data_IF_120335988706
#
_entry.id   IF_120335988706
#
_cell.length_a   1.000
_cell.length_b   1.000
_cell.length_c   1.000
_cell.angle_alpha   90.00
_cell.angle_beta   90.00
_cell.angle_gamma   90.00
#
_symmetry.space_group_name_H-M   'P 1'
#
loop_
_entity.id
_entity.type
_entity.pdbx_description
1 polymer ?
#
# COMPACT_ATOMS: atom_id res chain seq x y z
N UNK A 1 19.25 -19.33 -10.67
CA UNK A 1 19.45 -18.08 -9.81
C UNK A 1 18.81 -17.17 -9.91
N UNK A 2 17.86 -16.60 -11.30
CA UNK A 2 16.90 -15.54 -11.28
C UNK A 2 15.91 -15.85 -10.35
N UNK A 3 15.41 -17.56 -11.32
CA UNK A 3 13.96 -17.78 -10.29
C UNK A 3 14.18 -17.96 -8.90
N UNK A 4 15.57 -18.09 -8.48
CA UNK A 4 15.25 -18.79 -7.12
C UNK A 4 15.71 -17.17 -6.12
N UNK A 5 15.84 -16.28 -6.67
CA UNK A 5 15.96 -14.93 -6.66
C UNK A 5 14.60 -14.49 -6.09
N UNK A 6 13.91 -14.48 -7.20
CA UNK A 6 12.43 -14.40 -7.00
C UNK A 6 11.50 -14.60 -6.04
N UNK A 7 11.88 -15.93 -6.07
CA UNK A 7 11.20 -16.65 -4.92
C UNK A 7 11.50 -16.58 -4.01
N UNK A 8 12.88 -15.92 -3.58
CA UNK A 8 13.37 -15.21 -2.40
C UNK A 8 12.43 -14.19 -1.85
N UNK A 9 12.36 -12.84 -2.91
CA UNK A 9 11.70 -11.94 -2.54
C UNK A 9 10.30 -11.63 -3.03
N UNK A 10 9.28 -13.18 -3.07
CA UNK A 10 7.85 -12.86 -3.18
C UNK A 10 7.57 -13.25 -1.47
N UNK A 11 8.44 -14.04 -1.14
CA UNK A 11 7.82 -14.13 0.95
C UNK A 11 7.90 -12.85 1.52
N UNK A 12 9.05 -11.94 1.09
CA UNK A 12 9.16 -10.78 1.30
C UNK A 12 8.65 -8.91 0.91
N UNK A 13 7.92 -9.24 -0.12
CA UNK A 13 7.06 -7.93 -0.77
C UNK A 13 6.20 -7.95 -0.08
N UNK A 14 6.39 -6.90 0.65
CA UNK A 14 5.14 -6.00 1.28
C UNK A 14 4.21 -5.55 0.29
N UNK A 15 3.08 -5.03 0.05
CA UNK A 15 2.22 -4.26 -0.48
C UNK A 15 1.51 -3.90 0.37
N UNK A 16 1.07 -2.22 1.10
CA UNK A 16 0.10 -1.83 2.14
C UNK A 16 -0.58 -0.70 0.82
N UNK A 17 -1.71 -0.47 1.26
CA UNK A 17 -2.13 0.78 0.45
C UNK A 17 -3.82 1.58 1.44
N UNK A 18 -4.13 1.90 0.98
CA UNK A 18 -5.36 3.02 1.19
C UNK A 18 -5.94 3.31 0.10
N UNK A 19 -7.51 3.22 0.49
CA UNK A 19 -8.13 3.24 -1.06
C UNK A 19 -9.58 5.06 -0.74
N UNK A 20 -9.82 5.38 -1.89
CA UNK A 20 -10.89 6.52 -1.44
C UNK A 20 -12.40 6.05 -1.30
N UNK A 21 -12.22 4.88 -1.81
CA UNK A 21 -13.90 4.17 -1.19
C UNK A 21 -13.66 2.96 -1.43
N UNK A 22 -14.09 1.95 -0.39
CA UNK A 22 -14.03 0.83 -0.16
C UNK A 22 -15.25 0.12 -1.35
N UNK A 23 -16.08 0.65 -1.62
CA UNK A 23 -17.22 0.14 -2.75
C UNK A 23 -16.51 -0.29 -3.81
N UNK A 24 -15.26 0.05 -4.52
CA UNK A 24 -14.57 -0.51 -5.59
C UNK A 24 -14.45 -1.50 -5.44
N UNK A 25 -13.36 -1.97 -4.84
CA UNK A 25 -13.18 -3.25 -4.34
C UNK A 25 -14.48 -4.52 -3.89
N UNK A 26 -15.20 -3.65 -3.16
CA UNK A 26 -16.49 -4.76 -2.88
C UNK A 26 -16.78 -5.20 -4.05
N UNK A 27 -17.58 -3.74 -4.71
CA UNK A 27 -17.98 -4.48 -6.00
C UNK A 27 -17.36 -5.25 -7.05
N UNK A 28 -16.29 -5.36 -7.50
CA UNK A 28 -15.45 -6.35 -8.17
C UNK A 28 -14.82 -7.29 -7.43
N UNK A 29 -15.28 -7.99 -6.18
CA UNK A 29 -14.92 -9.12 -5.55
C UNK A 29 -13.41 -9.08 -4.98
N UNK A 30 -12.91 -8.06 -4.62
CA UNK A 30 -11.48 -8.37 -4.35
C UNK A 30 -11.35 -8.11 -2.57
N UNK A 31 -12.33 -7.87 -1.88
CA UNK A 31 -12.45 -7.95 -0.03
C UNK A 31 -13.53 -8.58 -0.51
N UNK A 32 -13.41 -9.06 0.79
CA UNK A 32 -14.70 -10.05 1.43
C UNK A 32 -15.40 -9.60 2.22
N UNK A 33 -16.89 -9.97 2.62
CA UNK A 33 -17.68 -8.87 3.01
C UNK A 33 -17.45 -8.19 4.70
N UNK A 34 -16.83 -8.59 5.24
CA UNK A 34 -16.71 -8.60 6.24
C UNK A 34 -15.39 -7.31 6.74
N UNK A 35 -15.01 -6.78 5.31
CA UNK A 35 -14.44 -5.44 4.79
C UNK A 35 -15.01 -4.41 4.77
N UNK A 36 -15.65 -5.12 3.61
CA UNK A 36 -16.69 -3.91 3.23
C UNK A 36 -17.69 -3.49 4.14
N UNK A 37 -18.19 -3.94 4.98
CA UNK A 37 -18.98 -2.81 5.98
C UNK A 37 -18.19 -2.00 6.87
N UNK A 38 -16.47 -2.11 7.04
CA UNK A 38 -16.13 -0.88 7.80
C UNK A 38 -16.01 0.40 6.91
N UNK A 39 -16.07 0.56 5.36
CA UNK A 39 -16.19 1.88 4.21
C UNK A 39 -17.29 2.68 4.63
N UNK A 40 -18.17 2.50 5.53
CA UNK A 40 -19.32 3.29 5.31
C UNK A 40 -19.10 4.79 6.40
N UNK A 41 -18.71 4.51 6.95
CA UNK A 41 -18.33 5.27 8.38
C UNK A 41 -17.56 6.87 7.89
N UNK A 42 -18.07 7.72 7.70
CA UNK A 42 -17.92 9.08 7.22
C UNK A 42 -16.07 9.24 8.03
N UNK A 43 -15.21 9.56 6.64
CA UNK A 43 -14.20 9.66 7.03
C UNK A 43 -13.12 9.01 7.60
N UNK A 44 -13.51 7.50 7.99
CA UNK A 44 -12.36 6.49 8.04
C UNK A 44 -11.50 6.13 6.55
N UNK A 45 -10.56 5.76 6.50
CA UNK A 45 -9.68 5.80 6.01
C UNK A 45 -8.92 4.63 6.06
N UNK A 46 -9.41 3.16 5.49
CA UNK A 46 -8.79 1.58 5.87
C UNK A 46 -7.41 1.97 5.68
N UNK A 47 -6.23 1.02 5.83
CA UNK A 47 -5.52 0.69 5.31
C UNK A 47 -5.22 -0.78 5.26
N UNK A 48 -5.31 -1.22 4.21
CA UNK A 48 -4.87 -2.63 3.92
C UNK A 48 -3.83 -3.09 3.70
N UNK A 49 -3.23 -4.93 3.23
CA UNK A 49 -2.36 -4.87 2.76
C UNK A 49 -2.42 -6.59 1.87
N UNK A 50 -1.71 -6.81 1.25
CA UNK A 50 -1.92 -8.18 0.57
C UNK A 50 -1.46 -9.13 1.79
N UNK A 51 -1.89 -10.40 1.72
CA UNK A 51 -1.12 -11.23 3.06
C UNK A 51 -0.62 -13.05 1.93
N UNK A 52 -0.13 -13.85 2.35
CA UNK A 52 0.59 -14.53 1.78
C UNK A 52 0.01 -15.68 1.08
N UNK A 53 -1.42 -15.41 1.12
CA UNK A 53 -2.43 -16.05 0.49
C UNK A 53 -2.72 -15.45 -0.82
N UNK A 54 -2.45 -14.22 -1.23
CA UNK A 54 -2.64 -13.54 -2.40
C UNK A 54 -4.09 -12.33 -1.82
N UNK A 55 -4.55 -12.49 -0.75
CA UNK A 55 -5.66 -11.80 -0.19
C UNK A 55 -5.76 -10.35 -0.13
N UNK A 56 -6.51 -9.57 -0.43
CA UNK A 56 -6.72 -7.75 0.57
C UNK A 56 -7.07 -8.20 1.73
N UNK A 57 -5.98 -8.08 3.06
CA UNK A 57 -6.72 -7.84 4.04
C UNK A 57 -6.88 -6.76 4.94
N UNK A 58 -7.82 -6.66 5.94
CA UNK A 58 -7.57 -5.63 6.60
C UNK A 58 -6.55 -5.01 7.73
N UNK A 59 -5.67 -4.02 7.75
CA UNK A 59 -5.00 -3.62 8.45
C UNK A 59 -5.68 -3.03 9.56
N UNK A 60 -5.92 -1.58 9.36
CA UNK A 60 -6.23 -0.50 10.20
C UNK A 60 -6.83 0.51 10.15
N UNK A 61 -7.52 0.76 10.85
CA UNK A 61 -9.00 2.66 10.14
C UNK A 61 -7.46 3.27 11.02
N UNK A 62 -7.93 4.53 9.63
CA UNK A 62 -7.51 5.86 10.24
C UNK A 62 -8.36 7.05 9.79
N UNK A 63 -8.26 7.90 10.75
CA UNK A 63 -9.16 8.66 10.85
C UNK A 63 -8.99 9.97 9.75
N UNK A 64 -9.69 9.93 8.75
CA UNK A 64 -8.95 11.47 7.68
C UNK A 64 -8.09 10.44 6.85
N UNK A 65 -7.68 11.37 5.82
CA UNK A 65 -6.78 11.07 4.71
C UNK A 65 -5.41 11.83 5.11
N UNK A 66 -4.99 12.04 5.51
CA UNK A 66 -3.89 12.60 6.18
C UNK A 66 -2.82 11.66 7.32
N UNK A 67 -4.31 11.04 8.17
CA UNK A 67 -3.84 9.75 9.33
C UNK A 67 -3.65 8.77 8.40
N UNK A 68 -4.65 8.17 7.43
CA UNK A 68 -4.08 7.43 6.69
C UNK A 68 -2.95 7.33 5.66
N UNK A 69 -2.38 8.71 5.24
CA UNK A 69 -0.77 8.39 4.82
C UNK A 69 0.01 8.45 5.16
N UNK A 70 0.25 9.29 6.90
CA UNK A 70 1.30 9.10 7.67
C UNK A 70 1.26 7.55 8.14
N UNK A 71 0.52 6.59 7.87
CA UNK A 71 0.05 5.18 8.83
C UNK A 71 0.72 4.51 7.95
N UNK A 72 0.52 4.64 6.54
CA UNK A 72 1.65 4.16 5.51
C UNK A 72 2.80 4.42 5.45
N UNK A 73 3.46 5.61 5.64
CA UNK A 73 4.80 5.87 6.28
C UNK A 73 5.49 4.87 6.82
N UNK A 74 4.71 5.44 7.96
CA UNK A 74 5.19 4.44 9.26
C UNK A 74 5.25 3.21 8.90
N UNK A 75 4.38 2.21 8.12
CA UNK A 75 4.54 1.03 7.95
C UNK A 75 5.67 0.74 6.99
N UNK A 76 5.86 1.93 6.40
CA UNK A 76 7.32 1.29 5.74
C UNK A 76 8.51 1.59 5.92
N UNK A 77 8.82 3.02 6.85
CA UNK A 77 9.72 2.98 7.48
C UNK A 77 10.27 1.72 8.94
N UNK A 78 9.00 1.29 9.37
CA UNK A 78 9.11 0.40 10.13
C UNK A 78 9.53 -1.03 10.09
N UNK A 79 9.27 -1.57 8.46
CA UNK A 79 9.48 -2.49 7.75
C UNK A 79 10.34 -2.67 7.33
N UNK A 80 10.57 -1.81 6.61
CA UNK A 80 11.86 -2.12 5.16
C UNK A 80 12.61 -2.48 5.84
N UNK A 81 13.77 -3.63 5.00
CA UNK A 81 14.72 -4.00 5.28
C UNK A 81 16.19 -3.07 4.13
N UNK A 82 17.11 -3.24 4.76
CA UNK A 82 18.58 -1.82 3.75
C UNK A 82 17.54 -0.99 3.11
N UNK A 83 16.88 0.06 3.58
CA UNK A 83 15.99 1.21 2.34
C UNK A 83 17.06 1.79 1.80
N UNK A 84 18.29 1.61 1.38
CA UNK A 84 19.27 2.48 1.20
C UNK A 84 19.63 2.07 -0.59
N UNK A 85 19.50 0.26 -0.19
CA UNK A 85 19.58 -0.64 -1.38
C UNK A 85 18.31 -0.77 -2.67
N UNK A 86 17.08 -0.02 -1.99
CA UNK A 86 15.82 -0.35 -2.04
C UNK A 86 15.07 0.53 -3.13
N UNK A 87 14.51 0.31 -4.20
CA UNK A 87 13.57 1.04 -5.05
C UNK A 87 12.15 0.89 -4.87
N UNK A 88 12.20 1.90 -4.00
CA UNK A 88 10.62 1.92 -3.53
C UNK A 88 9.27 2.45 -4.25
N UNK A 89 8.44 1.61 -4.58
CA UNK A 89 7.09 1.48 -5.47
C UNK A 89 6.02 2.09 -4.87
N UNK A 90 5.79 3.24 -5.80
CA UNK A 90 4.88 3.78 -5.08
C UNK A 90 3.74 3.87 -6.97
N UNK A 91 2.55 3.40 -6.66
CA UNK A 91 1.48 3.23 -7.22
C UNK A 91 0.24 4.09 -6.80
N UNK A 92 -0.68 4.68 -7.59
CA UNK A 92 -1.67 5.44 -7.24
C UNK A 92 -2.59 5.80 -8.19
N UNK A 93 -4.25 6.16 -8.16
CA UNK A 93 -5.11 6.42 -9.04
C UNK A 93 -5.65 7.83 -8.84
N UNK A 94 -5.48 8.43 -9.48
CA UNK A 94 -5.98 10.20 -8.89
C UNK A 94 -5.43 10.43 -7.82
N UNK A 95 -4.16 10.24 -7.23
CA UNK A 95 -3.69 10.31 -6.20
C UNK A 95 -2.07 10.92 -6.12
N UNK A 96 -1.89 11.92 -7.16
CA UNK A 96 -0.57 11.95 -7.65
C UNK A 96 0.46 12.78 -6.20
N UNK A 97 -0.75 14.46 -5.45
CA UNK A 97 -0.13 15.12 -5.02
C UNK A 97 0.16 14.17 -3.41
N UNK A 98 -0.53 13.12 -3.01
CA UNK A 98 -0.14 12.62 -2.12
C UNK A 98 0.57 11.74 -1.95
N UNK A 99 1.23 11.36 -3.62
CA UNK A 99 2.36 10.42 -3.96
C UNK A 99 3.41 11.58 -3.21
N UNK A 100 3.49 12.59 -3.93
CA UNK A 100 4.45 13.55 -3.63
C UNK A 100 4.75 13.78 -1.79
N UNK A 101 3.84 13.86 -1.43
CA UNK A 101 3.60 14.02 0.17
C UNK A 101 4.06 12.57 0.97
N UNK A 102 4.05 11.21 0.39
CA UNK A 102 4.27 10.42 0.89
C UNK A 102 6.05 9.99 1.24
N UNK A 103 6.34 10.44 -0.45
CA UNK A 103 7.75 10.50 -0.94
C UNK A 103 8.86 11.62 0.18
N UNK A 104 7.63 12.43 0.40
CA UNK A 104 8.64 13.23 1.59
C UNK A 104 8.91 13.12 2.66
N UNK A 105 8.39 12.44 3.15
CA UNK A 105 7.70 12.04 4.60
C UNK A 105 9.03 10.93 4.91
N UNK A 106 8.24 10.04 3.77
CA UNK A 106 9.84 8.73 3.58
C UNK A 106 10.80 9.27 3.58
N UNK A 107 11.42 10.16 3.01
CA UNK A 107 12.78 10.84 2.66
C UNK A 107 13.11 11.64 3.92
N UNK A 108 12.48 12.24 4.98
CA UNK A 108 12.78 12.72 6.45
C UNK A 108 12.84 12.03 6.81
N UNK A 109 12.01 10.37 7.13
CA UNK A 109 13.01 9.56 8.12
C UNK A 109 14.15 8.53 7.74
N UNK A 110 13.62 8.01 6.67
CA UNK A 110 15.00 7.14 6.15
C UNK A 110 15.43 7.76 4.76
N UNK A 111 16.63 6.65 4.37
CA UNK A 111 17.02 7.16 2.88
C UNK A 111 17.10 6.01 2.39
N UNK A 112 15.96 6.04 1.33
CA UNK A 112 15.51 5.05 0.40
C UNK A 112 17.25 5.12 -1.13
N UNK A 113 17.17 4.29 -1.56
CA UNK A 113 17.90 4.88 -2.71
C UNK A 113 17.19 5.22 -3.84
N UNK A 114 16.03 4.81 -4.11
CA UNK A 114 14.96 6.00 -5.14
C UNK A 114 13.87 5.70 -5.00
N UNK A 115 12.80 6.28 -5.62
CA UNK A 115 11.39 5.83 -6.24
C UNK A 115 11.30 5.73 -7.34
N UNK A 116 9.81 4.86 -8.04
CA UNK A 116 9.27 4.54 -9.02
C UNK A 116 8.10 5.32 -8.01
N UNK A 117 7.33 6.41 -8.76
CA UNK A 117 6.05 6.76 -9.08
C UNK A 117 5.00 6.57 -9.97
N UNK A 118 4.24 5.82 -10.05
CA UNK A 118 3.44 5.54 -11.54
C UNK A 118 2.02 5.59 -10.89
N UNK A 119 1.46 5.86 -11.81
CA UNK A 119 -0.10 5.72 -12.12
C UNK A 119 -0.53 4.10 -12.35
N UNK A 120 -1.68 3.88 -11.77
CA UNK A 120 -2.33 2.28 -12.01
C UNK A 120 -2.90 2.21 -13.49
N UNK A 121 -2.41 1.09 -13.63
CA UNK A 121 -3.24 0.65 -15.46
C UNK A 121 -4.82 1.26 -15.12
N UNK A 122 -5.29 0.90 -16.20
CA UNK A 122 -7.20 0.74 -16.43
C UNK A 122 -7.68 -0.23 -15.79
N UNK A 123 -6.59 -1.07 -15.59
CA UNK A 123 -7.60 -2.68 -15.05
C UNK A 123 -7.59 -2.47 -13.38
N UNK A 124 -6.37 -2.73 -13.11
CA UNK A 124 -6.48 -2.62 -11.65
C UNK A 124 -6.60 -0.98 -11.22
N UNK A 125 -6.99 0.37 -12.08
CA UNK A 125 -7.41 1.49 -11.69
C UNK A 125 -8.64 1.37 -11.11
N UNK A 126 -9.40 0.35 -12.21
CA UNK A 126 -11.37 0.17 -11.91
C UNK A 126 -11.46 -0.87 -11.17
N UNK A 127 -10.43 -1.40 -10.33
CA UNK A 127 -11.09 -2.04 -9.34
C UNK A 127 -10.83 -1.40 -7.76
N UNK A 128 -9.31 -0.22 -7.95
CA UNK A 128 -9.39 0.29 -6.71
C UNK A 128 -9.98 1.55 -6.68
N UNK A 129 -10.32 2.18 -7.60
CA UNK A 129 -11.23 3.48 -7.83
C UNK A 129 -9.95 4.67 -7.46
N UNK A 130 -10.53 5.91 -7.57
CA UNK A 130 -9.57 6.66 -7.33
C UNK A 130 -9.47 7.41 -5.63
N UNK A 131 -8.40 8.17 -5.49
CA UNK A 131 -8.15 7.84 -4.31
C UNK A 131 -7.14 7.16 -3.83
N UNK A 132 -6.90 6.04 -4.18
CA UNK A 132 -6.06 5.35 -3.99
C UNK A 132 -4.18 5.54 -3.76
N UNK A 133 -3.78 4.76 -3.24
CA UNK A 133 -2.34 4.98 -2.97
C UNK A 133 -1.64 3.77 -2.33
N UNK A 134 -0.99 3.16 -2.86
CA UNK A 134 -0.16 1.86 -2.80
C UNK A 134 1.86 1.93 -2.61
N UNK A 135 2.21 1.75 -1.58
CA UNK A 135 3.60 1.19 -1.46
C UNK A 135 3.60 -0.21 -1.50
N UNK A 136 5.18 -0.11 -2.23
CA UNK A 136 5.62 -1.79 -2.22
C UNK A 136 6.94 -1.52 -1.96
N UNK A 137 7.58 -2.40 -0.72
CA UNK A 137 9.18 -2.63 -0.31
C UNK A 137 9.46 -3.78 0.16
N UNK A 138 10.26 -4.28 0.05
CA UNK A 138 10.98 -5.85 0.82
C UNK A 138 10.94 -5.31 2.09
N UNK A 139 10.36 -6.04 2.83
CA UNK A 139 10.23 -5.85 4.37
C UNK A 139 11.06 -7.28 4.76
N UNK A 140 11.33 -7.35 6.55
CA UNK A 140 11.71 -8.60 6.98
C UNK A 140 10.87 -10.04 6.26
N UNK A 141 9.47 -9.73 6.51
CA UNK A 141 8.55 -10.80 6.44
C UNK A 141 7.14 -9.84 5.48
N UNK A 142 6.89 -10.64 4.86
CA UNK A 142 5.01 -10.57 3.84
C UNK A 142 4.13 -10.03 4.99
N UNK A 143 4.50 -10.88 5.91
CA UNK A 143 3.27 -10.22 7.11
C UNK A 143 3.57 -9.60 8.03
N UNK A 144 2.99 -8.33 7.86
CA UNK A 144 3.65 -7.02 8.98
C UNK A 144 3.19 -7.91 10.20
N UNK A 145 3.73 -7.65 10.97
CA UNK A 145 3.87 -8.04 13.19
C UNK A 145 2.71 -7.30 13.22
#
# INVERSE_FOLDING_TARGET
EVADTLEYYVEKMNGVFTVGDLKYLSRTGRIKGSVATIGNVLKIKPILRGNKDGYIVFYKNCRGRKSALNELVNLVCDNIVEPEKQILGIAHADAYEDSLYIMDKIQQKIKVRDFINTSYDFCTGSHVGPDTIALFFIGKDRELS
#
